data_IF_191966452758
#
_entry.id   IF_191966452758
#
_cell.length_a   1.000
_cell.length_b   1.000
_cell.length_c   1.000
_cell.angle_alpha   90.00
_cell.angle_beta   90.00
_cell.angle_gamma   90.00
#
_symmetry.space_group_name_H-M   'P 1'
#
loop_
_entity.id
_entity.type
_entity.pdbx_description
1 polymer ?
#
# COMPACT_ATOMS: atom_id res chain seq x y z
N UNK A 1 -6.88 -18.37 6.99
CA UNK A 1 -5.40 -17.61 6.47
C UNK A 1 -5.85 -16.50 5.31
N UNK A 2 -5.33 -15.71 5.97
CA UNK A 2 -5.81 -14.11 5.11
C UNK A 2 -4.70 -13.75 4.16
N UNK A 3 -4.46 -15.35 3.48
CA UNK A 3 -3.52 -14.99 1.79
C UNK A 3 -4.22 -14.71 0.84
N UNK A 4 -3.48 -14.04 -0.02
CA UNK A 4 -4.06 -13.54 -1.31
C UNK A 4 -4.50 -14.34 -2.43
N UNK A 5 -5.39 -14.24 -3.28
CA UNK A 5 -5.47 -15.23 -4.39
C UNK A 5 -4.82 -14.97 -5.58
N UNK A 6 -4.30 -14.05 -5.61
CA UNK A 6 -3.50 -13.45 -6.76
C UNK A 6 -4.42 -12.97 -7.88
N UNK A 7 -6.00 -12.55 -7.48
CA UNK A 7 -6.61 -11.65 -8.37
C UNK A 7 -6.06 -10.25 -8.37
N UNK A 8 -6.10 -9.55 -9.40
CA UNK A 8 -5.93 -8.06 -9.77
C UNK A 8 -7.33 -7.24 -9.85
N UNK A 9 -7.92 -6.33 -9.39
CA UNK A 9 -8.87 -5.52 -9.07
C UNK A 9 -8.64 -4.15 -9.24
N UNK A 10 -9.46 -4.10 -10.43
CA UNK A 10 -9.65 -2.70 -10.62
C UNK A 10 -10.17 -1.54 -9.50
N UNK A 11 -9.59 -0.30 -9.00
CA UNK A 11 -10.43 0.21 -8.04
C UNK A 11 -10.81 1.50 -8.02
N UNK A 12 -11.03 1.87 -9.40
CA UNK A 12 -11.56 2.82 -10.26
C UNK A 12 -13.32 2.76 -10.06
N UNK A 13 -13.80 3.67 -9.13
CA UNK A 13 -15.25 3.59 -9.18
C UNK A 13 -15.95 2.34 -8.39
N UNK A 14 -14.66 1.83 -7.38
CA UNK A 14 -15.35 0.66 -6.02
C UNK A 14 -15.05 1.60 -5.12
N UNK A 15 -15.60 0.95 -3.73
CA UNK A 15 -14.82 1.49 -2.75
C UNK A 15 -13.60 1.40 -2.12
N UNK A 16 -12.59 1.14 -3.14
CA UNK A 16 -11.11 1.60 -3.29
C UNK A 16 -11.02 2.35 -3.76
N UNK A 17 -11.83 2.94 -4.31
CA UNK A 17 -11.79 4.30 -5.33
C UNK A 17 -10.61 5.54 -4.15
N UNK A 18 -9.53 5.55 -4.28
CA UNK A 18 -8.56 6.96 -3.92
C UNK A 18 -7.73 7.28 -4.70
N UNK A 19 -7.87 7.65 -6.09
CA UNK A 19 -7.68 7.93 -7.04
C UNK A 19 -7.79 9.57 -7.12
N UNK A 20 -8.72 9.83 -6.51
CA UNK A 20 -8.59 11.56 -5.43
C UNK A 20 -9.13 11.23 -3.91
N UNK A 21 -8.53 12.59 -3.36
CA UNK A 21 -8.47 12.31 -2.00
C UNK A 21 -10.07 12.27 -1.14
N UNK A 22 -10.30 11.66 -0.41
CA UNK A 22 -11.51 11.29 0.09
C UNK A 22 -11.54 11.21 1.64
N UNK A 23 -12.34 11.23 2.41
CA UNK A 23 -12.42 10.47 4.24
C UNK A 23 -12.59 9.21 4.23
N UNK A 24 -11.96 8.43 5.01
CA UNK A 24 -12.32 7.49 5.01
C UNK A 24 -13.67 7.41 5.94
N UNK A 25 -14.85 6.39 5.31
CA UNK A 25 -16.45 6.73 6.01
C UNK A 25 -16.47 5.25 6.74
N UNK A 26 -17.11 5.34 8.20
CA UNK A 26 -17.65 4.58 8.36
C UNK A 26 -18.10 3.06 7.76
N UNK A 27 -18.49 3.08 6.85
CA UNK A 27 -19.36 2.68 6.29
C UNK A 27 -18.73 1.74 4.93
N UNK A 28 -17.26 2.21 4.71
CA UNK A 28 -16.43 1.77 3.44
C UNK A 28 -15.88 0.69 3.87
N UNK A 29 -15.52 -0.11 3.21
CA UNK A 29 -15.30 -1.85 3.47
C UNK A 29 -13.70 -1.74 4.41
N UNK A 30 -13.54 -2.51 5.82
CA UNK A 30 -12.56 -2.69 6.44
C UNK A 30 -11.31 -2.98 5.35
N UNK A 31 -10.19 -2.17 5.67
CA UNK A 31 -9.09 -2.16 4.73
C UNK A 31 -7.83 -3.22 5.26
N UNK A 32 -7.72 -4.22 4.79
CA UNK A 32 -6.66 -4.81 4.89
C UNK A 32 -6.06 -5.53 3.62
N UNK A 33 -5.58 -4.65 2.60
CA UNK A 33 -5.46 -4.87 0.95
C UNK A 33 -4.14 -3.86 0.70
N UNK A 34 -3.55 -5.16 -0.03
CA UNK A 34 -2.60 -4.35 -0.77
C UNK A 34 -3.07 -3.20 -2.51
N UNK A 35 -2.30 -2.26 -2.12
CA UNK A 35 -2.77 -1.38 -3.33
C UNK A 35 -1.90 -1.48 -4.38
N UNK A 36 -1.58 -2.12 -6.03
CA UNK A 36 -1.08 -2.41 -6.62
C UNK A 36 -0.44 -1.15 -7.32
N UNK A 37 0.64 -0.68 -7.18
CA UNK A 37 1.27 0.80 -7.74
C UNK A 37 1.79 0.46 -8.86
N UNK A 38 2.57 -0.65 -9.27
CA UNK A 38 3.45 -1.01 -10.52
C UNK A 38 3.57 -2.42 -10.57
N UNK A 39 3.89 -3.16 -11.60
CA UNK A 39 4.33 -4.44 -11.53
C UNK A 39 5.20 -4.85 -11.19
N UNK A 40 6.74 -3.74 -11.03
CA UNK A 40 7.95 -3.88 -10.43
C UNK A 40 8.37 -2.93 -9.35
N UNK A 41 9.46 -2.95 -8.82
CA UNK A 41 10.17 -1.84 -8.07
C UNK A 41 10.21 -0.37 -9.36
N UNK A 42 9.99 0.66 -8.80
CA UNK A 42 10.38 1.91 -9.60
C UNK A 42 11.61 2.94 -8.94
N UNK A 43 11.87 4.11 -9.61
CA UNK A 43 12.43 4.97 -8.92
C UNK A 43 11.68 5.55 -7.68
N UNK A 44 12.20 6.49 -6.68
CA UNK A 44 11.30 6.93 -5.64
C UNK A 44 10.36 7.60 -6.25
N UNK A 45 9.12 7.46 -5.88
CA UNK A 45 7.97 8.56 -6.22
C UNK A 45 7.09 8.33 -5.01
N UNK A 46 6.06 9.57 -5.06
CA UNK A 46 5.31 9.64 -4.32
C UNK A 46 4.23 8.87 -4.75
N UNK A 47 3.53 8.05 -3.68
CA UNK A 47 2.81 6.94 -3.89
C UNK A 47 1.40 7.39 -3.38
N UNK A 48 1.40 8.04 -2.01
CA UNK A 48 0.09 8.11 -1.35
C UNK A 48 0.43 10.21 -0.54
N UNK A 49 -0.85 10.00 -0.33
CA UNK A 49 -0.93 11.28 0.98
C UNK A 49 -2.36 11.38 1.61
N UNK A 50 -2.29 11.50 2.64
CA UNK A 50 -3.10 10.92 3.87
C UNK A 50 -2.99 12.44 4.63
N UNK A 51 -4.40 12.86 5.47
CA UNK A 51 -4.62 13.98 6.29
C UNK A 51 -5.19 13.55 7.66
N UNK A 52 -4.78 13.50 8.16
CA UNK A 52 -5.67 13.67 9.35
C UNK A 52 -6.65 14.49 10.19
N UNK A 53 -7.70 14.39 10.82
CA UNK A 53 -8.35 15.31 11.13
C UNK A 53 -7.82 16.92 12.09
N UNK A 54 -6.42 16.75 12.60
CA UNK A 54 -5.57 17.62 13.16
C UNK A 54 -5.21 18.44 11.98
N UNK A 55 -5.16 17.81 10.70
CA UNK A 55 -4.68 18.84 10.18
C UNK A 55 -2.92 18.26 9.42
N UNK A 56 -2.40 17.82 10.47
CA UNK A 56 -1.10 17.00 10.01
C UNK A 56 -1.51 15.97 8.91
N UNK A 57 -0.83 16.50 7.71
CA UNK A 57 -0.88 15.40 6.76
C UNK A 57 1.16 14.78 6.51
N UNK A 58 0.53 13.64 5.91
CA UNK A 58 1.95 12.85 5.70
C UNK A 58 1.68 12.23 4.28
N UNK A 59 3.02 13.00 3.59
CA UNK A 59 2.97 11.59 2.15
C UNK A 59 4.34 10.40 1.88
N UNK A 60 3.87 9.44 1.77
CA UNK A 60 4.70 8.55 1.58
C UNK A 60 5.30 8.26 0.29
N UNK A 61 6.38 8.39 -0.05
CA UNK A 61 7.12 7.57 -1.38
C UNK A 61 7.91 6.66 -0.79
N UNK A 62 8.11 5.96 -2.08
CA UNK A 62 8.81 4.36 -1.86
C UNK A 62 9.35 3.58 -3.41
N UNK A 63 10.08 2.84 -3.59
CA UNK A 63 10.35 2.35 -4.60
C UNK A 63 9.49 0.84 -5.14
N UNK A 64 8.83 0.68 -4.13
CA UNK A 64 8.21 -0.55 -3.97
C UNK A 64 7.09 -0.57 -4.73
N UNK A 65 6.80 -1.95 -5.08
CA UNK A 65 5.65 -1.81 -6.40
C UNK A 65 4.16 -2.27 -5.52
N UNK A 66 3.79 -2.19 -4.81
CA UNK A 66 2.52 -2.18 -3.49
C UNK A 66 3.17 -1.37 -2.63
N UNK A 67 1.67 -0.73 -1.44
CA UNK A 67 1.34 -0.98 -0.72
C UNK A 67 0.15 -1.12 0.14
N UNK A 68 0.39 -1.96 1.52
CA UNK A 68 -0.53 -2.59 2.44
C UNK A 68 -0.96 -1.48 2.66
N UNK A 69 -2.33 -1.14 2.64
CA UNK A 69 -3.52 -0.41 3.91
C UNK A 69 -3.80 -1.48 4.74
N UNK A 70 -3.93 -1.24 6.31
CA UNK A 70 -4.64 -2.00 7.49
C UNK A 70 -5.17 -0.87 8.22
N UNK A 71 -6.75 -0.89 8.43
CA UNK A 71 -6.85 0.52 8.87
C UNK A 71 -7.12 -0.29 11.17
N UNK A 72 -7.16 -1.49 10.88
CA UNK A 72 -7.57 -1.94 12.53
C UNK A 72 -8.60 -2.30 13.01
N UNK A 73 -9.83 -1.77 12.11
CA UNK A 73 -11.15 -2.11 13.13
C UNK A 73 -11.38 -2.86 13.04
N UNK A 74 -11.22 -4.51 12.56
CA UNK A 74 -11.73 -5.34 13.27
C UNK A 74 -10.84 -6.04 14.58
N UNK A 75 -9.46 -5.17 14.46
CA UNK A 75 -8.63 -5.65 16.23
C UNK A 75 -9.29 -4.27 16.94
N UNK A 76 -10.18 -3.30 16.52
CA UNK A 76 -10.45 -2.10 17.12
C UNK A 76 -9.17 -0.94 17.62
N UNK A 77 -8.46 -0.95 16.54
CA UNK A 77 -7.56 0.45 16.56
C UNK A 77 -7.82 1.27 15.61
N UNK A 78 -7.53 2.41 16.34
CA UNK A 78 -8.08 3.68 15.83
C UNK A 78 -6.52 4.27 14.57
N UNK A 79 -6.19 3.74 13.79
CA UNK A 79 -4.78 3.87 13.07
C UNK A 79 -4.83 2.97 11.96
N UNK A 80 -3.77 3.72 10.81
CA UNK A 80 -3.99 3.18 9.81
C UNK A 80 -2.64 1.98 9.81
N UNK A 81 -2.01 1.12 9.13
CA UNK A 81 -0.96 0.53 8.95
C UNK A 81 -0.87 0.74 7.30
N UNK A 82 0.62 1.28 7.42
CA UNK A 82 1.00 1.78 5.32
C UNK A 82 2.02 0.93 5.42
N UNK A 83 2.31 -0.09 4.99
CA UNK A 83 3.41 -1.05 4.33
C UNK A 83 3.85 -0.94 3.06
N UNK A 84 5.10 -0.16 2.83
CA UNK A 84 5.36 -0.20 1.30
C UNK A 84 6.26 -1.61 1.30
N UNK A 85 6.23 -2.49 0.33
CA UNK A 85 6.58 -3.90 -0.02
C UNK A 85 6.05 -4.46 -1.38
N UNK A 86 6.91 -5.24 -2.05
CA UNK A 86 6.59 -5.93 -3.43
C UNK A 86 5.02 -6.80 -2.98
N UNK A 87 4.52 -7.23 -4.31
CA UNK A 87 2.90 -7.64 -4.07
C UNK A 87 3.05 -9.22 -2.79
N UNK A 88 2.17 -9.00 -2.05
CA UNK A 88 2.51 -10.41 -0.82
C UNK A 88 2.11 -11.70 -1.37
N UNK A 89 2.56 -12.27 -1.19
CA UNK A 89 2.72 -13.72 -1.48
C UNK A 89 3.01 -14.18 -3.26
N UNK A 90 4.07 -13.27 -3.69
CA UNK A 90 4.48 -13.18 -5.10
C UNK A 90 4.96 -14.47 -5.44
N UNK A 91 5.98 -15.13 -4.57
CA UNK A 91 6.50 -16.67 -4.97
C UNK A 91 5.30 -17.04 -5.56
N UNK A 92 4.14 -17.33 -4.69
CA UNK A 92 3.38 -18.18 -5.42
C UNK A 92 2.74 -17.74 -6.57
N UNK A 93 2.36 -16.68 -6.62
CA UNK A 93 1.74 -16.47 -8.03
C UNK A 93 2.53 -15.92 -9.43
N UNK A 94 2.20 -16.88 -10.30
CA UNK A 94 2.92 -16.50 -11.26
C UNK A 94 2.90 -15.34 -12.22
N UNK A 95 1.69 -14.62 -11.88
CA UNK A 95 1.66 -13.40 -12.45
C UNK A 95 2.09 -12.61 -11.59
N UNK A 96 2.85 -12.61 -10.64
CA UNK A 96 3.72 -11.35 -9.62
C UNK A 96 4.90 -11.00 -10.43
N UNK A 97 5.37 -9.80 -10.33
CA UNK A 97 6.58 -9.68 -10.48
C UNK A 97 7.49 -10.76 -9.46
N UNK A 98 8.87 -11.56 -9.98
CA UNK A 98 9.54 -12.08 -8.60
C UNK A 98 9.90 -11.27 -7.45
N UNK A 99 10.39 -11.68 -6.30
CA UNK A 99 11.11 -11.20 -5.17
C UNK A 99 12.56 -11.93 -5.01
N UNK A 100 12.59 -12.67 -5.84
CA UNK A 100 13.64 -13.60 -5.11
C UNK A 100 15.01 -12.67 -5.29
N UNK A 101 16.08 -13.05 -4.70
CA UNK A 101 17.22 -12.90 -4.69
C UNK A 101 18.45 -13.67 -4.79
N UNK A 102 18.91 -14.34 -5.57
CA UNK A 102 19.91 -14.67 -5.79
C UNK A 102 21.65 -14.50 -4.67
N UNK A 103 22.23 -15.43 -4.90
CA UNK A 103 23.03 -15.10 -3.90
C UNK A 103 24.70 -14.19 -4.39
N UNK A 104 24.63 -13.48 -3.10
CA UNK A 104 25.26 -12.54 -4.33
C UNK A 104 25.35 -11.02 -4.65
N UNK A 105 23.22 -11.06 -4.83
CA UNK A 105 22.96 -10.22 -5.26
C UNK A 105 22.46 -9.02 -4.08
N UNK A 106 21.91 -7.65 -4.53
CA UNK A 106 22.00 -6.78 -3.67
C UNK A 106 20.48 -5.76 -4.11
N UNK A 107 19.36 -6.19 -3.16
CA UNK A 107 18.06 -5.46 -3.33
C UNK A 107 18.38 -4.11 -2.49
N UNK A 108 17.84 -3.09 -3.24
CA UNK A 108 17.35 -1.86 -2.30
C UNK A 108 16.17 -1.46 -2.57
N UNK A 109 15.84 -0.94 -1.18
CA UNK A 109 14.56 -0.46 -1.30
C UNK A 109 14.86 0.68 -0.13
N UNK A 110 13.59 1.48 -1.15
CA UNK A 110 13.81 2.74 -0.33
C UNK A 110 11.94 3.38 0.11
N UNK A 111 11.82 3.94 1.36
CA UNK A 111 10.95 4.29 1.51
C UNK A 111 10.72 5.74 2.32
N UNK A 112 10.47 6.98 2.10
CA UNK A 112 10.46 7.87 2.91
C UNK A 112 8.94 8.30 3.39
N UNK A 113 8.64 9.20 4.36
CA UNK A 113 7.67 9.52 5.31
C UNK A 113 8.11 10.70 5.34
N UNK A 114 7.29 12.01 4.71
CA UNK A 114 7.39 13.28 4.45
C UNK A 114 6.28 13.66 5.55
N UNK A 115 6.25 14.36 6.34
CA UNK A 115 5.13 14.99 7.19
C UNK A 115 5.04 16.51 7.03
N UNK A 116 4.08 17.37 7.36
CA UNK A 116 3.69 18.70 7.33
C UNK A 116 2.44 19.14 8.34
N UNK A 117 2.99 19.66 8.64
CA UNK A 117 1.94 20.66 9.88
C UNK A 117 0.74 21.53 9.15
N UNK A 118 -0.42 21.88 9.48
CA UNK A 118 -1.34 22.73 8.90
C UNK A 118 -0.62 24.14 8.81
#
# INVERSE_FOLDING_TARGET
TALVTGELRATKGSAFDFLAPRPLAPQDPALDHCFCLSQTAQPLRDVLWLRGTSGVSMTLATTEAGVQIYDGRDAGYPALAIEAHAWPDAPNHNNFAPISLAAGETRTQITEWRFARP
#
